data_IF_646888615021
#
_entry.id   IF_646888615021
#
_cell.length_a   1.000
_cell.length_b   1.000
_cell.length_c   1.000
_cell.angle_alpha   90.00
_cell.angle_beta   90.00
_cell.angle_gamma   90.00
#
_symmetry.space_group_name_H-M   'P 1'
#
loop_
_entity.id
_entity.type
_entity.pdbx_description
1 polymer ?
#
# COMPACT_ATOMS: atom_id res chain seq x y z
N UNK A 1 -22.28 -17.45 9.00
CA UNK A 1 -22.51 -15.79 9.55
C UNK A 1 -21.88 -14.80 8.56
N UNK A 2 -22.50 -14.11 7.83
CA UNK A 2 -22.25 -13.13 6.85
C UNK A 2 -21.07 -12.11 7.68
N UNK A 3 -20.18 -11.54 7.18
CA UNK A 3 -19.11 -10.93 8.02
C UNK A 3 -19.89 -9.53 7.53
N UNK A 4 -19.82 -8.78 8.34
CA UNK A 4 -20.50 -7.29 8.05
C UNK A 4 -19.83 -6.78 7.24
N UNK A 5 -19.79 -5.70 6.16
CA UNK A 5 -18.91 -5.26 5.41
C UNK A 5 -19.23 -3.12 5.37
N UNK A 6 -18.58 -2.78 4.85
CA UNK A 6 -19.09 -1.35 4.49
C UNK A 6 -18.31 -0.93 3.54
N UNK A 7 -19.24 -0.03 2.93
CA UNK A 7 -18.63 0.93 1.45
C UNK A 7 -17.74 2.10 2.24
N UNK A 8 -16.95 2.40 1.03
CA UNK A 8 -16.38 3.62 0.81
C UNK A 8 -15.83 3.95 0.15
N UNK A 9 -15.73 5.16 -0.29
CA UNK A 9 -15.85 6.45 -1.28
C UNK A 9 -14.67 7.55 -1.34
N UNK A 10 -13.86 7.91 -1.85
CA UNK A 10 -12.95 9.02 -2.16
C UNK A 10 -12.68 9.03 -3.62
N UNK A 11 -11.48 10.51 -3.95
CA UNK A 11 -11.11 10.53 -5.08
C UNK A 11 -9.64 9.91 -5.02
N UNK A 12 -9.18 9.31 -6.05
CA UNK A 12 -7.46 9.45 -5.77
C UNK A 12 -7.11 9.87 -7.04
N UNK A 13 -5.44 10.20 -6.67
CA UNK A 13 -4.65 10.09 -7.53
C UNK A 13 -4.24 9.53 -8.79
N UNK A 14 -3.95 9.83 -10.18
CA UNK A 14 -3.80 8.83 -11.14
C UNK A 14 -2.63 8.03 -10.84
N UNK A 15 -1.43 8.37 -10.10
CA UNK A 15 -0.17 7.65 -9.33
C UNK A 15 -1.32 6.57 -8.75
N UNK A 16 -1.83 7.04 -7.47
CA UNK A 16 -2.41 5.86 -6.90
C UNK A 16 -3.28 5.00 -7.64
N UNK A 17 -4.06 4.94 -8.24
CA UNK A 17 -4.85 4.46 -9.28
C UNK A 17 -3.79 3.20 -9.90
N UNK A 18 -2.56 4.01 -10.39
CA UNK A 18 -1.77 3.12 -11.36
C UNK A 18 -1.09 1.93 -10.13
N UNK A 19 -1.12 2.48 -9.26
CA UNK A 19 -0.63 1.33 -8.02
C UNK A 19 -1.60 0.13 -7.87
N UNK A 20 -2.49 0.81 -7.25
CA UNK A 20 -4.11 -0.25 -7.15
C UNK A 20 -4.41 -1.49 -8.46
N UNK A 21 -4.10 -0.58 -9.22
CA UNK A 21 -4.03 -1.95 -10.64
C UNK A 21 -2.75 -2.80 -10.33
N UNK A 22 -1.39 -2.05 -10.40
CA UNK A 22 -0.68 -3.80 -10.40
C UNK A 22 -0.47 -4.30 -9.03
N UNK A 23 -1.10 -3.56 -8.02
CA UNK A 23 -1.54 -4.72 -6.97
C UNK A 23 -2.77 -5.29 -7.55
N UNK A 24 -3.40 -5.69 -8.19
CA UNK A 24 -4.35 -6.66 -8.41
C UNK A 24 -3.75 -7.15 -9.31
N UNK A 25 -3.03 -6.97 -9.93
CA UNK A 25 -2.08 -7.35 -11.33
C UNK A 25 -1.03 -9.13 -10.47
N UNK A 26 -0.44 -8.06 -9.58
CA UNK A 26 0.52 -8.67 -8.70
C UNK A 26 -0.17 -10.40 -7.72
N UNK A 27 -1.09 -9.54 -6.73
CA UNK A 27 -1.99 -10.32 -6.39
C UNK A 27 -2.64 -11.58 -7.17
N UNK A 28 -3.41 -11.20 -7.97
CA UNK A 28 -3.80 -11.81 -9.11
C UNK A 28 -2.80 -13.01 -9.57
N UNK A 29 -1.35 -12.98 -10.22
CA UNK A 29 -0.92 -13.81 -10.62
C UNK A 29 -0.01 -14.06 -9.71
N UNK A 30 -0.39 -14.26 -8.05
CA UNK A 30 0.69 -14.76 -6.87
C UNK A 30 -0.46 -16.21 -6.75
N UNK A 31 -2.11 -15.30 -6.34
CA UNK A 31 -3.31 -16.44 -6.62
C UNK A 31 -3.59 -17.11 -7.48
N UNK A 32 -3.23 -16.87 -8.86
CA UNK A 32 -3.83 -17.44 -10.43
C UNK A 32 -5.00 -17.26 -10.24
N UNK A 33 -5.72 -16.64 -9.78
CA UNK A 33 -7.13 -15.83 -10.09
C UNK A 33 -7.26 -14.74 -9.99
N UNK A 34 -8.19 -13.85 -10.87
CA UNK A 34 -8.42 -12.69 -10.64
C UNK A 34 -8.76 -12.11 -9.76
N UNK A 35 -8.42 -10.55 -9.14
CA UNK A 35 -8.55 -10.28 -8.14
C UNK A 35 -9.08 -8.98 -7.86
N UNK A 36 -9.11 -8.49 -6.83
CA UNK A 36 -9.81 -7.06 -6.51
C UNK A 36 -8.62 -6.65 -5.08
N UNK A 37 -9.21 -4.59 -5.44
CA UNK A 37 -8.51 -3.81 -4.37
C UNK A 37 -9.22 -4.70 -2.94
N UNK A 38 -10.78 -5.06 -2.62
CA UNK A 38 -10.96 -5.14 -1.62
C UNK A 38 -10.31 -6.55 -0.98
N UNK A 39 -10.24 -7.54 -2.04
CA UNK A 39 -9.58 -8.38 -1.60
C UNK A 39 -8.48 -8.44 -0.92
N UNK A 40 -7.13 -7.77 -1.73
CA UNK A 40 -5.76 -7.27 -1.22
C UNK A 40 -6.20 -6.93 0.09
N UNK A 41 -7.04 -5.91 0.54
CA UNK A 41 -7.43 -4.82 1.52
C UNK A 41 -7.67 -6.06 3.13
N UNK A 42 -8.52 -6.78 2.48
CA UNK A 42 -9.12 -7.65 3.32
C UNK A 42 -7.71 -8.84 3.96
N UNK A 43 -7.38 -9.05 2.88
CA UNK A 43 -6.30 -9.97 3.08
C UNK A 43 -4.97 -9.83 4.13
N UNK A 44 -4.49 -8.32 4.02
CA UNK A 44 -3.76 -7.55 4.00
C UNK A 44 -3.89 -6.34 5.33
N UNK A 45 -5.65 -6.48 5.99
CA UNK A 45 -5.59 -5.51 6.55
C UNK A 45 -4.85 -5.77 8.35
N UNK A 46 -4.78 -6.91 8.70
CA UNK A 46 -3.43 -7.31 9.93
C UNK A 46 -1.74 -6.44 9.81
N UNK A 47 -1.66 -6.41 8.45
CA UNK A 47 -0.61 -6.28 8.46
C UNK A 47 -0.28 -4.63 8.79
N UNK A 48 -1.10 -4.08 8.55
CA UNK A 48 -0.80 -2.36 8.69
C UNK A 48 -0.65 -1.64 10.33
N UNK A 49 -1.12 -2.55 11.24
CA UNK A 49 -0.31 -2.86 12.73
C UNK A 49 1.31 -2.91 12.72
N UNK A 50 1.92 -3.56 10.92
CA UNK A 50 3.30 -3.79 11.50
C UNK A 50 4.14 -2.79 10.25
N UNK A 51 3.45 -2.13 9.99
CA UNK A 51 3.74 -0.86 9.11
C UNK A 51 5.11 -0.49 9.45
N UNK A 52 4.59 0.16 11.19
CA UNK A 52 5.47 1.19 12.14
C UNK A 52 6.71 0.61 12.41
N UNK A 53 6.72 -0.77 11.90
CA UNK A 53 8.18 -1.38 12.64
C UNK A 53 9.02 -2.17 11.41
N UNK A 54 8.56 -2.19 10.70
CA UNK A 54 8.53 -2.78 9.08
C UNK A 54 9.44 -1.41 8.25
N UNK A 55 9.19 -0.33 8.72
CA UNK A 55 9.74 0.95 7.76
C UNK A 55 10.22 2.06 8.25
N UNK A 56 11.03 2.71 7.72
CA UNK A 56 11.46 3.62 8.71
C UNK A 56 10.73 4.64 8.18
N UNK A 57 10.34 6.21 9.06
CA UNK A 57 9.37 7.23 8.74
C UNK A 57 9.83 7.49 7.14
N UNK A 58 11.06 7.69 7.04
CA UNK A 58 11.62 8.81 5.77
C UNK A 58 11.25 7.43 4.72
N UNK A 59 11.53 6.39 4.64
CA UNK A 59 10.32 5.37 3.36
C UNK A 59 9.21 5.83 3.10
N UNK A 60 8.48 5.69 4.05
CA UNK A 60 6.79 5.71 4.28
C UNK A 60 6.31 7.20 3.82
N UNK A 61 7.49 8.03 3.99
CA UNK A 61 7.03 9.86 3.64
C UNK A 61 7.39 9.92 2.33
N UNK A 62 7.93 8.99 1.91
CA UNK A 62 8.73 9.36 0.42
C UNK A 62 7.44 8.23 -0.40
N UNK A 63 7.16 7.35 -0.23
CA UNK A 63 6.09 6.84 -0.62
C UNK A 63 4.91 7.79 -1.32
N UNK A 64 4.11 8.41 -0.16
CA UNK A 64 3.17 9.20 0.30
C UNK A 64 3.24 10.29 -0.59
N UNK A 65 4.75 10.69 -0.44
CA UNK A 65 5.54 11.81 -1.35
C UNK A 65 5.36 11.89 -3.41
N UNK A 66 5.58 10.64 -3.45
CA UNK A 66 5.89 9.98 -4.75
C UNK A 66 4.59 9.49 -5.45
N UNK A 67 3.87 8.62 -4.41
CA UNK A 67 2.28 8.37 -4.99
C UNK A 67 1.06 9.26 -3.83
N UNK A 68 0.87 10.60 -4.11
CA UNK A 68 0.01 11.52 -3.53
C UNK A 68 -0.85 10.13 -3.52
N UNK A 69 -2.19 10.37 -2.80
CA UNK A 69 -3.41 9.40 -2.59
C UNK A 69 -4.27 10.68 -3.19
N UNK A 70 -4.80 11.85 -2.98
CA UNK A 70 -5.71 12.45 -3.41
C UNK A 70 -5.68 13.16 -4.61
N UNK A 71 -6.74 13.26 -5.07
CA UNK A 71 -6.80 13.57 -6.72
C UNK A 71 -8.44 13.72 -7.26
N UNK A 72 -8.43 13.50 -8.22
CA UNK A 72 -9.98 13.49 -8.55
C UNK A 72 -10.61 12.79 -9.60
N UNK A 73 -10.03 11.17 -9.58
CA UNK A 73 -10.72 9.80 -9.86
C UNK A 73 -11.53 8.97 -8.75
N UNK A 74 -12.90 9.21 -8.87
CA UNK A 74 -13.58 8.40 -8.33
C UNK A 74 -13.11 6.94 -7.93
N UNK A 75 -12.63 6.78 -6.81
CA UNK A 75 -12.98 4.98 -5.80
C UNK A 75 -14.14 4.88 -5.02
N UNK A 76 -14.64 3.69 -5.72
CA UNK A 76 -15.44 3.01 -4.30
C UNK A 76 -15.25 1.38 -4.60
N UNK A 77 -15.09 1.25 -3.38
CA UNK A 77 -15.00 -0.15 -2.62
C UNK A 77 -15.57 -0.62 -1.51
N UNK A 78 -15.92 -2.21 -1.50
CA UNK A 78 -16.68 -2.71 -0.06
C UNK A 78 -15.64 -3.31 0.09
N UNK A 79 -15.71 -3.44 1.72
CA UNK A 79 -14.10 -4.42 2.69
C UNK A 79 -15.16 -4.62 3.74
N UNK A 80 -14.71 -5.81 4.14
CA UNK A 80 -14.92 -6.04 5.58
C UNK A 80 -14.58 -5.14 6.85
N UNK A 81 -15.83 -4.97 7.49
CA UNK A 81 -15.62 -4.49 8.47
C UNK A 81 -14.54 -4.05 9.55
N UNK A 82 -13.74 -5.43 9.86
CA UNK A 82 -12.50 -5.63 10.62
C UNK A 82 -11.29 -5.24 9.86
N UNK A 83 -11.70 -5.50 8.72
CA UNK A 83 -10.40 -4.98 7.98
C UNK A 83 -10.37 -3.14 7.97
N UNK A 84 -11.35 -2.74 8.02
CA UNK A 84 -11.69 -0.99 7.78
C UNK A 84 -11.30 -0.91 9.46
N UNK A 85 -11.52 -1.39 10.62
CA UNK A 85 -10.90 -1.20 11.84
C UNK A 85 -9.81 -1.47 12.09
N UNK A 86 -9.33 -2.69 11.88
CA UNK A 86 -7.46 -2.79 11.59
C UNK A 86 -7.11 -1.99 11.28
N UNK A 87 -7.18 -1.36 10.13
CA UNK A 87 -6.57 -0.22 9.24
C UNK A 87 -6.78 0.83 10.30
N UNK A 88 -7.69 1.26 10.46
CA UNK A 88 -8.41 2.64 10.89
C UNK A 88 -7.47 3.05 12.67
N UNK A 89 -7.48 1.67 13.39
CA UNK A 89 -6.64 1.46 14.22
C UNK A 89 -5.05 1.60 14.55
N UNK A 90 -4.83 1.57 13.12
CA UNK A 90 -3.09 1.32 12.90
C UNK A 90 -2.87 2.58 12.54
N UNK A 91 -3.80 3.44 12.46
CA UNK A 91 -3.11 5.02 12.50
C UNK A 91 -2.24 5.53 12.69
N UNK A 92 -3.15 5.58 14.12
CA UNK A 92 -2.54 6.70 15.65
C UNK A 92 -1.00 6.05 15.38
N UNK A 93 -0.62 4.72 15.04
CA UNK A 93 1.19 4.65 15.15
C UNK A 93 1.63 5.43 14.11
N UNK A 94 1.14 5.19 12.88
CA UNK A 94 1.54 5.05 12.08
C UNK A 94 1.81 7.22 11.73
N UNK A 95 0.81 7.84 12.28
CA UNK A 95 0.87 9.31 12.28
C UNK A 95 2.27 9.77 13.24
N UNK A 96 1.80 8.51 14.59
CA UNK A 96 3.51 8.56 15.60
C UNK A 96 4.33 8.93 14.91
N UNK A 97 4.80 7.53 14.24
CA UNK A 97 6.14 7.45 13.32
C UNK A 97 6.47 8.56 12.13
N UNK A 98 4.98 9.04 11.13
CA UNK A 98 5.85 9.87 10.42
C UNK A 98 5.56 11.43 11.25
N UNK A 99 5.10 11.54 11.86
CA UNK A 99 5.18 13.01 12.84
C UNK A 99 4.02 13.80 11.81
N UNK A 100 3.32 13.36 11.05
CA UNK A 100 2.13 14.24 10.03
C UNK A 100 0.77 13.10 9.96
N UNK A 101 -0.10 13.57 9.95
CA UNK A 101 -1.73 13.48 9.54
C UNK A 101 -1.51 12.32 8.90
N UNK A 102 -2.60 11.06 8.91
CA UNK A 102 -2.53 10.04 8.02
C UNK A 102 -3.82 9.62 7.31
N UNK A 103 -4.41 10.40 6.90
CA UNK A 103 -5.97 9.50 6.18
C UNK A 103 -5.96 7.95 6.51
N UNK A 104 -7.39 7.54 6.17
CA UNK A 104 -7.30 6.36 5.75
C UNK A 104 -6.49 5.69 4.71
N UNK A 105 -6.66 6.53 3.55
CA UNK A 105 -6.31 6.40 2.06
C UNK A 105 -4.61 6.37 2.35
N UNK A 106 -3.90 7.21 3.03
CA UNK A 106 -2.52 6.87 2.98
C UNK A 106 -1.92 5.47 4.00
N UNK A 107 -2.91 4.83 4.70
CA UNK A 107 -2.63 4.20 5.42
C UNK A 107 -2.87 2.87 4.49
N UNK A 108 -3.89 2.77 3.48
CA UNK A 108 -4.37 1.85 2.27
C UNK A 108 -3.05 1.92 1.36
N UNK A 109 -2.91 2.97 0.83
CA UNK A 109 -1.65 3.16 0.00
C UNK A 109 -0.32 2.78 0.72
N UNK A 110 0.09 2.49 1.80
CA UNK A 110 1.25 1.85 2.16
C UNK A 110 1.38 0.72 2.90
N UNK A 111 -0.10 0.22 3.25
CA UNK A 111 -0.48 -1.38 2.66
C UNK A 111 -0.23 -1.97 1.54
N UNK A 112 -0.25 -1.32 0.00
CA UNK A 112 -0.22 -1.45 -1.20
C UNK A 112 1.44 -1.47 -1.08
N UNK A 113 1.54 -0.22 -0.76
CA UNK A 113 3.50 -0.39 -0.66
C UNK A 113 4.05 -1.55 -0.13
N UNK A 114 3.71 -2.33 0.75
CA UNK A 114 4.64 -2.98 1.42
C UNK A 114 4.44 -4.31 1.05
N UNK A 115 3.01 -4.22 -0.08
CA UNK A 115 2.66 -5.72 -1.16
C UNK A 115 3.75 -5.53 -2.23
N UNK A 116 3.98 -4.23 -2.94
CA UNK A 116 4.85 -4.01 -4.16
C UNK A 116 5.82 -4.28 -3.35
N UNK A 117 6.90 -4.25 -2.07
CA UNK A 117 8.06 -4.45 -1.58
C UNK A 117 7.76 -6.16 -1.48
N UNK A 118 7.15 -6.75 -0.46
CA UNK A 118 7.33 -8.03 -0.59
C UNK A 118 7.13 -9.28 -1.38
N UNK A 119 6.48 -8.50 -2.88
CA UNK A 119 6.20 -9.17 -4.14
C UNK A 119 8.19 -9.00 -4.75
N UNK A 120 8.93 -8.27 -4.41
CA UNK A 120 10.28 -7.86 -4.61
C UNK A 120 10.58 -7.42 -6.00
N UNK A 121 9.42 -6.96 -6.65
CA UNK A 121 9.22 -6.33 -8.19
C UNK A 121 9.83 -5.03 -8.29
N UNK A 122 10.98 -4.93 -8.21
CA UNK A 122 11.64 -4.07 -8.46
C UNK A 122 11.63 -3.16 -10.05
N UNK A 123 10.97 -4.27 -11.04
CA UNK A 123 10.44 -3.73 -12.18
C UNK A 123 9.38 -2.77 -11.91
N UNK A 124 8.71 -2.81 -11.14
CA UNK A 124 7.11 -1.70 -10.93
C UNK A 124 7.79 -0.69 -11.23
N UNK A 125 8.70 0.02 -10.21
CA UNK A 125 9.46 1.27 -10.64
C UNK A 125 9.18 1.82 -12.35
N UNK A 126 9.49 1.02 -12.97
CA UNK A 126 10.28 1.89 -14.42
C UNK A 126 8.85 1.51 -15.71
N UNK A 127 8.01 0.21 -14.46
CA UNK A 127 6.32 0.51 -15.36
C UNK A 127 5.43 1.59 -15.15
N UNK A 128 5.61 2.54 -13.87
CA UNK A 128 4.72 3.05 -13.27
C UNK A 128 4.49 4.29 -14.12
N UNK A 129 5.08 4.73 -15.19
CA UNK A 129 5.86 5.67 -15.42
C UNK A 129 6.26 6.93 -14.82
N UNK A 130 6.92 6.73 -13.73
CA UNK A 130 7.92 7.54 -12.57
C UNK A 130 8.65 8.47 -13.62
N UNK A 131 9.21 9.41 -13.28
CA UNK A 131 10.50 10.08 -13.49
C UNK A 131 11.68 9.38 -13.24
N UNK A 132 12.50 9.24 -13.98
CA UNK A 132 13.90 8.29 -13.59
C UNK A 132 13.95 8.56 -12.24
N UNK A 133 14.21 10.19 -11.63
CA UNK A 133 14.42 10.05 -10.42
C UNK A 133 13.74 9.73 -9.24
N UNK A 134 12.40 10.08 -9.39
CA UNK A 134 11.01 9.41 -8.53
C UNK A 134 11.31 7.54 -8.44
N UNK A 135 11.82 7.30 -9.78
CA UNK A 135 11.72 5.90 -9.80
C UNK A 135 13.05 5.23 -9.03
N UNK A 136 14.09 5.91 -8.64
CA UNK A 136 15.41 5.47 -8.05
C UNK A 136 15.14 5.60 -6.60
N UNK A 137 14.53 6.44 -5.99
CA UNK A 137 13.99 6.99 -4.21
C UNK A 137 12.91 6.08 -3.97
N UNK A 138 12.09 5.57 -5.13
CA UNK A 138 11.08 4.34 -4.44
C UNK A 138 11.64 2.98 -4.50
N UNK A 139 12.74 2.22 -5.43
CA UNK A 139 13.80 1.76 -5.16
C UNK A 139 14.36 1.39 -3.87
N UNK A 140 14.62 2.24 -3.09
CA UNK A 140 15.41 3.01 -2.25
C UNK A 140 14.55 2.69 -0.94
N UNK A 141 13.16 3.26 -1.04
CA UNK A 141 12.32 3.01 -0.08
C UNK A 141 11.75 1.72 0.05
N UNK A 142 12.08 1.03 -0.79
CA UNK A 142 11.34 -0.26 -1.28
C UNK A 142 12.20 -1.71 -0.51
N UNK A 143 12.49 -1.32 1.34
CA UNK A 143 13.71 -2.13 1.94
C UNK A 143 12.94 -2.02 3.30
N UNK A 144 12.53 -3.39 3.52
CA UNK A 144 12.07 -3.48 5.10
C UNK A 144 13.33 -3.89 5.89
N UNK A 145 13.09 -2.82 6.83
CA UNK A 145 14.12 -2.56 8.17
C UNK A 145 14.54 -4.17 9.09
N UNK A 146 13.85 -5.01 9.08
CA UNK A 146 14.27 -6.42 9.14
C UNK A 146 14.75 -7.49 7.86
N UNK A 147 14.43 -7.20 6.75
CA UNK A 147 14.79 -7.90 5.85
C UNK A 147 16.47 -8.53 5.95
N UNK A 148 16.66 -10.26 6.26
CA UNK A 148 17.56 -10.46 6.24
C UNK A 148 17.59 -10.92 4.81
N UNK A 149 18.84 -10.17 4.24
CA UNK A 149 19.19 -10.29 2.84
C UNK A 149 19.97 -11.59 3.07
N UNK A 150 19.03 -12.70 2.24
CA UNK A 150 19.80 -13.78 1.59
C UNK A 150 20.30 -13.44 0.08
N UNK A 151 21.87 -13.89 -0.45
CA UNK A 151 22.14 -13.51 -1.42
C UNK A 151 21.87 -14.67 -2.27
N UNK A 152 21.25 -14.25 -3.38
CA UNK A 152 21.12 -15.16 -4.38
C UNK A 152 22.42 -15.08 -4.80
N UNK A 153 22.95 -16.46 -4.52
CA UNK A 153 24.19 -17.39 -5.33
C UNK A 153 23.58 -17.78 -6.64
#
# INVERSE_FOLDING_TARGET
MEQASREWSWNISEGYFRLITECIRLFSNSKTTFGSLAQIIDERSASASELHKNYRAEDLKKHLEIIPTDGDLPLKITILESSYDAIDDSIPEIEKLLGDSVSFANAVSLLLFDLVVEENRTEFVTKFGLSMLDAKAYKGAAKRTDGKVVPIR
#
